data_IF_494680898862
#
_entry.id   IF_494680898862
#
_cell.length_a   1.000
_cell.length_b   1.000
_cell.length_c   1.000
_cell.angle_alpha   90.00
_cell.angle_beta   90.00
_cell.angle_gamma   90.00
#
_symmetry.space_group_name_H-M   'P 1'
#
loop_
_entity.id
_entity.type
_entity.pdbx_description
1 polymer ?
#
# COMPACT_ATOMS: atom_id res chain seq x y z
N UNK A 1 -6.81 46.97 24.04
CA UNK A 1 -7.53 45.72 23.68
C UNK A 1 -7.76 45.63 22.55
N UNK A 2 -8.28 46.90 21.85
CA UNK A 2 -9.07 47.23 20.57
C UNK A 2 -8.03 47.04 19.48
N UNK A 3 -7.02 47.44 19.32
CA UNK A 3 -5.78 47.68 18.33
C UNK A 3 -5.05 46.44 18.44
N UNK A 4 -4.84 45.49 19.50
CA UNK A 4 -4.46 44.14 19.05
C UNK A 4 -5.21 42.56 18.08
N UNK A 5 -6.30 42.94 18.59
CA UNK A 5 -7.58 42.33 18.75
C UNK A 5 -7.58 42.95 16.61
N UNK A 6 -7.34 43.76 16.01
CA UNK A 6 -7.64 44.63 14.61
C UNK A 6 -6.09 44.05 13.83
N UNK A 7 -5.16 43.98 14.60
CA UNK A 7 -3.60 42.98 14.39
C UNK A 7 -4.16 42.02 13.94
N UNK A 8 -4.20 41.15 14.89
CA UNK A 8 -4.76 39.95 15.14
C UNK A 8 -5.49 39.75 13.92
N UNK A 9 -6.56 40.09 13.56
CA UNK A 9 -7.40 39.62 12.67
C UNK A 9 -6.69 40.34 10.87
N UNK A 10 -6.01 41.00 10.86
CA UNK A 10 -5.71 41.13 9.88
C UNK A 10 -4.45 40.70 8.85
N UNK A 11 -4.14 40.29 10.46
CA UNK A 11 -3.17 38.84 10.08
C UNK A 11 -3.19 37.77 9.86
N UNK A 12 -4.76 37.10 10.69
CA UNK A 12 -5.56 36.39 9.97
C UNK A 12 -5.90 36.13 8.47
N UNK A 13 -6.49 37.57 8.43
CA UNK A 13 -7.09 37.54 6.62
C UNK A 13 -5.82 37.66 5.89
N UNK A 14 -4.63 37.95 6.26
CA UNK A 14 -3.49 38.05 5.22
C UNK A 14 -3.33 36.51 4.95
N UNK A 15 -3.14 35.38 5.99
CA UNK A 15 -2.52 34.12 6.07
C UNK A 15 -3.22 33.84 5.52
N UNK A 16 -5.03 33.92 5.63
CA UNK A 16 -6.06 33.07 5.02
C UNK A 16 -5.97 33.90 3.49
N UNK A 17 -5.67 34.43 3.20
CA UNK A 17 -5.79 35.07 1.25
C UNK A 17 -4.29 34.28 1.09
N UNK A 18 -3.46 34.13 1.92
CA UNK A 18 -1.93 33.63 1.14
C UNK A 18 -2.39 32.00 0.77
N UNK A 19 -3.20 31.38 1.40
CA UNK A 19 -3.27 30.12 1.73
C UNK A 19 -4.07 29.83 0.78
N UNK A 20 -5.53 30.58 0.26
CA UNK A 20 -6.20 30.28 -0.49
C UNK A 20 -5.77 30.60 -1.77
N UNK A 21 -4.94 31.57 -1.90
CA UNK A 21 -4.10 31.96 -3.39
C UNK A 21 -3.08 30.70 -3.62
N UNK A 22 -2.46 30.22 -2.77
CA UNK A 22 -1.73 28.77 -2.49
C UNK A 22 -2.89 27.41 -3.31
N UNK A 23 -3.71 27.42 -2.30
CA UNK A 23 -4.38 26.46 -2.83
C UNK A 23 -5.08 26.00 -4.19
N UNK A 24 -5.74 27.80 -4.23
CA UNK A 24 -6.52 27.62 -5.88
C UNK A 24 -5.58 27.04 -6.91
N UNK A 25 -3.94 27.82 -6.86
CA UNK A 25 -3.08 27.90 -7.61
C UNK A 25 -2.78 26.30 -8.16
N UNK A 26 -2.44 25.70 -6.67
CA UNK A 26 -2.24 23.99 -6.74
C UNK A 26 -3.77 23.07 -7.37
N UNK A 27 -4.45 23.81 -6.76
CA UNK A 27 -5.82 23.07 -8.08
C UNK A 27 -5.55 23.16 -9.18
N UNK A 28 -5.19 24.41 -9.52
CA UNK A 28 -5.26 24.69 -10.99
C UNK A 28 -3.98 23.77 -11.57
N UNK A 29 -2.86 23.45 -10.67
CA UNK A 29 -1.99 22.71 -11.79
C UNK A 29 -2.04 21.51 -11.29
N UNK A 30 -3.25 20.88 -10.19
CA UNK A 30 -3.42 19.21 -10.68
C UNK A 30 -4.22 19.30 -11.73
N UNK A 31 -5.57 19.77 -11.83
CA UNK A 31 -6.58 19.47 -12.98
C UNK A 31 -5.46 19.86 -14.43
N UNK A 32 -4.30 20.83 -14.24
CA UNK A 32 -4.02 20.88 -15.63
C UNK A 32 -3.20 19.50 -16.16
N UNK A 33 -2.66 18.79 -14.51
CA UNK A 33 -1.66 17.51 -15.05
C UNK A 33 -3.06 16.32 -15.51
N UNK A 34 -3.40 16.47 -14.65
CA UNK A 34 -5.03 15.38 -15.07
C UNK A 34 -5.37 15.48 -16.54
N UNK A 35 -5.63 16.92 -17.28
CA UNK A 35 -5.84 16.68 -18.65
C UNK A 35 -4.54 16.69 -19.68
N UNK A 36 -3.68 16.54 -19.28
CA UNK A 36 -1.85 16.30 -20.06
C UNK A 36 -1.70 15.21 -19.83
N UNK A 37 -2.12 14.31 -18.92
CA UNK A 37 -1.50 13.20 -18.59
C UNK A 37 -1.69 12.25 -19.47
N UNK A 38 -1.55 11.38 -20.21
CA UNK A 38 -1.94 10.37 -21.43
C UNK A 38 -2.49 9.45 -20.92
N UNK A 39 -3.60 8.58 -20.82
CA UNK A 39 -4.66 7.73 -20.51
C UNK A 39 -4.05 6.16 -20.95
N UNK A 40 -3.03 5.43 -20.39
CA UNK A 40 -2.98 4.02 -20.52
C UNK A 40 -4.66 3.41 -19.91
N UNK A 41 -5.14 2.91 -20.62
CA UNK A 41 -6.28 1.91 -20.73
C UNK A 41 -6.36 1.10 -20.76
N UNK A 42 -7.18 0.19 -19.93
CA UNK A 42 -7.16 -1.33 -19.74
C UNK A 42 -8.60 -1.51 -20.62
N UNK A 43 -8.36 -3.11 -21.76
CA UNK A 43 -9.85 -3.41 -22.09
C UNK A 43 -10.31 -3.07 -21.27
N UNK A 44 -10.54 -4.02 -19.58
CA UNK A 44 -11.69 -3.95 -18.86
C UNK A 44 -12.28 -2.80 -18.44
N UNK A 45 -13.65 -2.31 -18.06
CA UNK A 45 -13.92 -0.48 -17.94
C UNK A 45 -14.26 -0.55 -16.59
N UNK A 46 -14.14 -2.18 -15.33
CA UNK A 46 -13.67 -1.53 -14.08
C UNK A 46 -12.13 -0.90 -14.07
N UNK A 47 -11.49 -1.70 -14.21
CA UNK A 47 -9.78 -1.31 -13.87
C UNK A 47 -9.82 0.16 -14.73
N UNK A 48 -10.68 0.66 -15.13
CA UNK A 48 -10.32 2.15 -16.13
C UNK A 48 -10.98 3.27 -15.13
N UNK A 49 -11.74 2.61 -14.13
CA UNK A 49 -12.48 3.49 -12.79
C UNK A 49 -11.17 3.68 -12.00
N UNK A 50 -11.10 2.56 -11.65
CA UNK A 50 -9.89 2.26 -10.42
C UNK A 50 -8.08 3.36 -11.01
N UNK A 51 -8.03 2.68 -12.36
CA UNK A 51 -6.83 3.93 -12.83
C UNK A 51 -7.12 5.29 -12.92
N UNK A 52 -8.29 5.67 -13.30
CA UNK A 52 -8.68 6.85 -13.04
C UNK A 52 -8.58 7.61 -12.05
N UNK A 53 -9.16 6.45 -10.77
CA UNK A 53 -8.80 7.55 -9.40
C UNK A 53 -7.75 7.18 -9.30
N UNK A 54 -6.64 6.75 -8.95
CA UNK A 54 -5.61 6.60 -8.57
C UNK A 54 -4.38 7.63 -9.30
N UNK A 55 -5.10 7.92 -10.53
CA UNK A 55 -4.27 9.59 -11.58
C UNK A 55 -5.11 10.49 -10.99
N UNK A 56 -6.52 10.89 -10.87
CA UNK A 56 -7.21 11.80 -9.95
C UNK A 56 -6.72 12.07 -9.15
N UNK A 57 -6.45 11.10 -8.13
CA UNK A 57 -6.43 11.88 -6.87
C UNK A 57 -4.30 11.95 -6.57
N UNK A 58 -3.89 11.91 -7.86
CA UNK A 58 -2.47 11.83 -7.08
C UNK A 58 -1.81 10.92 -6.51
N UNK A 59 -1.84 9.48 -6.37
CA UNK A 59 -1.21 8.75 -5.73
C UNK A 59 -0.36 8.63 -6.20
N UNK A 60 0.55 8.09 -7.42
CA UNK A 60 1.84 9.09 -7.89
C UNK A 60 2.47 9.80 -7.64
N UNK A 61 2.22 11.39 -7.26
CA UNK A 61 3.23 12.14 -6.78
C UNK A 61 3.95 11.30 -5.72
N UNK A 62 3.66 10.34 -4.41
CA UNK A 62 4.29 9.92 -3.95
C UNK A 62 4.95 8.08 -4.21
N UNK A 63 4.18 7.45 -4.75
CA UNK A 63 4.17 5.73 -4.83
C UNK A 63 4.45 5.66 -6.14
N UNK A 64 4.83 6.70 -7.18
CA UNK A 64 5.96 6.25 -8.47
C UNK A 64 6.90 7.30 -8.52
N UNK A 65 8.06 6.71 -8.98
CA UNK A 65 9.59 7.86 -9.15
C UNK A 65 9.74 8.14 -10.26
N UNK A 66 8.34 8.17 -10.95
CA UNK A 66 8.51 9.28 -12.40
C UNK A 66 7.46 10.21 -12.53
N UNK A 67 6.94 10.89 -10.93
CA UNK A 67 6.02 11.99 -10.77
C UNK A 67 6.57 13.09 -11.61
N UNK A 68 5.98 13.70 -11.96
CA UNK A 68 6.65 15.43 -12.50
C UNK A 68 6.17 16.09 -11.45
N UNK A 69 7.32 16.59 -10.71
CA UNK A 69 6.90 17.46 -9.41
C UNK A 69 6.41 18.73 -10.43
N UNK A 70 5.89 20.17 -9.24
CA UNK A 70 5.15 21.07 -9.13
C UNK A 70 6.77 21.83 -8.94
N UNK A 71 6.97 23.11 -9.73
CA UNK A 71 8.23 24.25 -10.01
C UNK A 71 8.56 24.40 -7.94
N UNK A 72 7.41 24.30 -7.63
CA UNK A 72 7.79 24.97 -5.57
C UNK A 72 8.05 23.98 -5.15
N UNK A 73 8.06 22.42 -5.35
CA UNK A 73 8.92 21.65 -4.99
C UNK A 73 10.61 22.09 -5.18
N UNK A 74 10.85 22.54 -5.60
CA UNK A 74 12.06 23.06 -5.92
C UNK A 74 12.83 24.14 -4.66
N UNK A 75 11.64 24.96 -3.91
CA UNK A 75 11.72 25.78 -2.85
C UNK A 75 12.38 25.01 -1.51
N UNK A 76 12.99 25.42 -0.86
CA UNK A 76 13.99 25.27 0.10
C UNK A 76 12.89 24.39 1.16
N UNK A 77 11.77 24.21 2.05
CA UNK A 77 11.07 24.24 2.90
C UNK A 77 10.09 23.19 2.23
N UNK A 78 9.78 23.59 0.91
CA UNK A 78 8.69 22.72 0.32
C UNK A 78 9.65 21.78 -0.22
N UNK A 79 10.27 21.51 -0.88
CA UNK A 79 11.54 20.55 -1.44
C UNK A 79 11.29 19.45 -0.40
N UNK A 80 11.97 20.12 0.96
CA UNK A 80 12.80 18.91 2.17
C UNK A 80 11.61 17.95 2.88
N UNK A 81 10.21 19.25 2.73
CA UNK A 81 8.98 18.22 3.06
C UNK A 81 8.64 17.16 2.24
N UNK A 82 8.38 17.33 0.75
CA UNK A 82 7.95 16.89 -0.53
C UNK A 82 9.42 15.57 -0.72
N UNK A 83 10.48 15.52 -0.57
CA UNK A 83 11.07 14.68 -1.11
C UNK A 83 11.33 13.86 0.26
N UNK A 84 10.76 13.86 1.61
CA UNK A 84 10.73 13.23 2.71
C UNK A 84 9.47 12.35 2.61
N UNK A 85 8.17 12.97 2.16
CA UNK A 85 6.51 12.20 1.75
C UNK A 85 6.61 11.34 0.98
N UNK A 86 7.39 12.03 -0.40
CA UNK A 86 8.06 10.84 -1.68
C UNK A 86 8.41 9.77 -1.32
N UNK A 87 10.08 9.96 -0.34
CA UNK A 87 10.71 8.62 -0.23
C UNK A 87 10.04 7.81 1.01
N UNK A 88 9.35 8.47 2.00
CA UNK A 88 8.61 7.26 2.88
C UNK A 88 7.12 6.94 2.07
N UNK A 89 6.32 7.51 1.08
CA UNK A 89 5.23 7.35 0.57
C UNK A 89 5.98 5.57 -0.14
N UNK A 90 6.82 6.06 -1.28
CA UNK A 90 7.48 5.08 -2.20
C UNK A 90 8.26 3.85 -1.80
N UNK A 91 8.88 3.73 -0.73
CA UNK A 91 9.76 3.00 0.50
C UNK A 91 8.21 2.46 1.12
N UNK A 92 7.22 2.99 1.38
CA UNK A 92 6.29 2.41 2.00
C UNK A 92 5.13 0.95 0.76
N UNK A 93 5.19 1.81 -0.37
CA UNK A 93 4.08 1.32 -0.93
C UNK A 93 4.59 1.70 -2.73
N UNK A 94 5.40 1.02 -3.95
CA UNK A 94 5.25 1.27 -5.15
C UNK A 94 4.22 0.48 -6.11
N UNK A 95 3.12 1.83 -6.46
CA UNK A 95 2.06 1.94 -7.26
C UNK A 95 2.12 1.16 -8.49
N UNK A 96 3.61 1.69 -9.20
CA UNK A 96 4.00 0.55 -10.86
C UNK A 96 3.37 -0.85 -10.77
N UNK A 97 3.32 -1.80 -10.08
CA UNK A 97 2.67 -2.88 -10.27
C UNK A 97 1.45 -2.80 -10.32
N UNK A 98 1.13 -2.08 -9.13
CA UNK A 98 -0.65 -1.91 -9.39
C UNK A 98 -1.02 -1.57 -11.40
N UNK A 99 -0.64 -0.08 -11.09
CA UNK A 99 -0.67 0.32 -12.23
C UNK A 99 -0.92 -0.89 -13.47
N UNK A 100 0.52 -1.30 -13.88
CA UNK A 100 0.62 -2.08 -14.81
C UNK A 100 -0.15 -3.50 -14.67
N UNK A 101 -0.53 -3.66 -13.58
CA UNK A 101 -1.30 -5.36 -13.71
C UNK A 101 -2.97 -4.73 -14.03
N UNK A 102 -3.32 -3.69 -13.47
CA UNK A 102 -4.35 -3.12 -14.26
C UNK A 102 -4.63 -3.06 -15.43
N UNK A 103 -3.39 -2.32 -16.14
CA UNK A 103 -3.82 -2.13 -17.47
C UNK A 103 -3.58 -3.16 -18.19
N UNK A 104 -3.03 -4.18 -17.99
CA UNK A 104 -2.96 -5.74 -18.46
C UNK A 104 -3.83 -7.19 -17.99
N UNK A 105 -4.69 -6.47 -16.90
CA UNK A 105 -5.84 -7.50 -16.86
C UNK A 105 -5.17 -8.29 -15.74
N UNK A 106 -4.55 -8.41 -15.31
CA UNK A 106 -3.99 -9.58 -14.43
C UNK A 106 -4.05 -9.40 -13.03
N UNK A 107 -3.63 -10.38 -12.24
CA UNK A 107 -3.84 -10.79 -10.73
C UNK A 107 -2.69 -9.73 -9.96
N UNK A 108 -3.33 -9.00 -9.05
CA UNK A 108 -2.43 -8.39 -8.04
C UNK A 108 -2.11 -8.95 -6.92
N UNK A 109 -0.44 -8.74 -6.39
CA UNK A 109 -0.13 -9.06 -5.47
C UNK A 109 -1.32 -9.25 -4.29
N UNK A 110 -1.03 -10.02 -3.57
CA UNK A 110 -2.17 -10.02 -2.06
C UNK A 110 -1.91 -8.90 -1.06
N UNK A 111 -0.49 -8.49 -0.84
CA UNK A 111 0.22 -8.29 -0.04
C UNK A 111 -0.06 -6.70 -0.54
N UNK A 112 -0.04 -6.42 -1.65
CA UNK A 112 -0.67 -5.14 -2.62
C UNK A 112 -2.06 -4.44 -2.24
N UNK A 113 -3.18 -5.33 -2.68
CA UNK A 113 -4.74 -5.04 -2.18
C UNK A 113 -4.84 -4.74 -0.70
N UNK A 114 -3.75 -5.88 -0.09
CA UNK A 114 -4.02 -5.75 1.69
C UNK A 114 -3.82 -4.12 2.21
N UNK A 115 -2.57 -3.62 1.43
CA UNK A 115 -1.49 -2.05 2.03
C UNK A 115 -3.09 -1.43 1.17
N UNK A 116 -3.72 -1.60 0.26
CA UNK A 116 -4.75 -0.12 -0.12
C UNK A 116 -5.85 -0.36 0.49
N UNK A 117 -6.55 -1.39 0.95
CA UNK A 117 -7.34 -1.77 1.54
C UNK A 117 -7.30 -1.48 2.98
N UNK A 118 -6.49 -1.52 3.71
CA UNK A 118 -6.14 -0.79 5.11
C UNK A 118 -6.13 0.28 5.11
N UNK A 119 -5.54 1.19 4.35
CA UNK A 119 -5.31 2.66 4.21
C UNK A 119 -6.97 3.43 3.65
N UNK A 120 -7.46 2.43 3.06
CA UNK A 120 -8.72 3.41 2.48
C UNK A 120 -9.45 3.15 3.79
N UNK A 121 -9.78 1.46 3.85
CA UNK A 121 -10.66 1.60 5.41
C UNK A 121 -10.54 2.51 7.08
N UNK A 122 -8.65 2.65 6.86
CA UNK A 122 -8.50 3.56 8.13
C UNK A 122 -8.68 5.21 7.64
N UNK A 123 -9.00 5.48 6.77
CA UNK A 123 -8.88 6.70 6.06
C UNK A 123 -7.83 7.66 6.40
N UNK A 124 -6.38 7.04 6.15
CA UNK A 124 -4.76 6.80 6.36
C UNK A 124 -4.63 7.30 5.24
N UNK A 125 -5.00 7.64 3.78
CA UNK A 125 -4.65 8.10 2.84
C UNK A 125 -5.68 8.55 1.67
N UNK A 126 -5.14 9.82 0.93
CA UNK A 126 -3.88 10.05 1.34
C UNK A 126 -3.84 11.31 2.67
N UNK A 127 -2.65 11.37 2.82
CA UNK A 127 -2.24 11.79 3.77
C UNK A 127 -2.30 13.64 4.53
N UNK A 128 -3.47 14.23 5.25
CA UNK A 128 -3.50 15.07 5.99
C UNK A 128 -3.19 16.54 5.21
N UNK A 129 -1.26 16.12 5.61
CA UNK A 129 -0.44 17.58 5.05
C UNK A 129 -0.71 17.72 3.42
N UNK A 130 -0.92 16.36 3.14
CA UNK A 130 -1.09 16.60 1.31
C UNK A 130 -2.37 16.83 0.98
N UNK A 131 -3.71 16.58 1.33
CA UNK A 131 -4.95 17.45 1.25
C UNK A 131 -5.23 18.60 1.98
N UNK A 132 -4.32 19.42 2.57
CA UNK A 132 -4.11 20.40 2.57
C UNK A 132 -4.34 21.67 1.72
N UNK A 133 -3.36 21.39 0.70
CA UNK A 133 -2.95 22.17 -0.27
C UNK A 133 -3.40 20.92 -1.89
N UNK A 134 -3.88 19.94 -1.69
CA UNK A 134 -4.38 18.89 -2.79
C UNK A 134 -5.48 18.63 -2.83
N UNK A 135 -6.92 19.71 -2.18
CA UNK A 135 -8.10 19.56 -2.64
C UNK A 135 -8.38 18.64 -3.18
N UNK A 136 -8.48 18.03 -4.58
CA UNK A 136 -8.55 17.43 -5.24
C UNK A 136 -8.52 15.54 -5.22
N UNK A 137 -7.23 15.97 -4.54
CA UNK A 137 -6.89 14.44 -4.21
C UNK A 137 -7.31 13.99 -3.01
N UNK A 138 -8.84 15.08 -2.02
CA UNK A 138 -9.43 14.02 -1.28
C UNK A 138 -10.41 12.98 -1.92
N UNK A 139 -9.70 11.69 -0.90
CA UNK A 139 -11.09 10.40 -1.55
C UNK A 139 -12.09 10.38 -0.36
N UNK A 140 -13.51 10.61 -1.41
CA UNK A 140 -14.60 10.77 -1.12
C UNK A 140 -15.00 9.21 -0.72
N UNK A 141 -16.42 8.74 0.26
CA UNK A 141 -17.21 7.56 0.18
C UNK A 141 -17.17 6.98 -0.57
N UNK A 142 -17.84 7.10 -2.00
CA UNK A 142 -18.54 6.79 -2.82
C UNK A 142 -17.07 6.20 -3.65
N UNK A 143 -15.96 7.29 -3.96
CA UNK A 143 -14.68 6.64 -4.89
C UNK A 143 -13.76 5.41 -3.77
N UNK A 144 -14.05 5.38 -2.38
CA UNK A 144 -13.22 4.33 -1.68
C UNK A 144 -13.99 3.59 -2.13
N UNK A 145 -15.80 3.14 -1.85
CA UNK A 145 -16.46 1.84 -2.25
C UNK A 145 -15.70 1.73 -3.53
N UNK A 146 -15.53 2.33 -4.71
CA UNK A 146 -14.93 1.86 -5.93
C UNK A 146 -13.61 1.16 -5.60
N UNK A 147 -12.83 1.32 -4.70
CA UNK A 147 -11.49 0.50 -4.71
C UNK A 147 -11.93 0.07 -4.06
N UNK A 148 -12.23 -0.36 -2.52
CA UNK A 148 -12.93 -1.85 -1.95
C UNK A 148 -13.70 -2.58 -2.89
N UNK A 149 -14.39 -2.43 -3.34
CA UNK A 149 -15.48 -3.20 -3.96
C UNK A 149 -14.56 -3.72 -5.53
N UNK A 150 -13.32 -2.96 -5.72
CA UNK A 150 -12.48 -3.46 -6.67
C UNK A 150 -11.63 -4.91 -6.06
N UNK A 151 -10.95 -4.64 -4.96
CA UNK A 151 -10.18 -5.19 -3.97
C UNK A 151 -10.90 -6.64 -3.55
N UNK A 152 -12.39 -6.51 -3.53
CA UNK A 152 -13.34 -7.45 -3.25
C UNK A 152 -13.63 -8.27 -4.57
N UNK A 153 -13.30 -7.76 -5.76
CA UNK A 153 -13.07 -8.41 -6.76
C UNK A 153 -12.56 -9.79 -7.10
N UNK A 154 -11.04 -8.80 -7.21
CA UNK A 154 -9.95 -9.56 -7.37
C UNK A 154 -9.33 -10.46 -6.57
N UNK A 155 -10.11 -10.40 -5.34
CA UNK A 155 -9.84 -11.67 -4.54
C UNK A 155 -10.90 -12.55 -4.71
N UNK A 156 -11.88 -12.81 -5.25
CA UNK A 156 -12.83 -13.54 -5.57
C UNK A 156 -12.50 -14.01 -6.75
N UNK A 157 -12.28 -13.33 -8.07
CA UNK A 157 -11.46 -13.92 -9.18
C UNK A 157 -10.31 -14.63 -8.94
N UNK A 158 -9.45 -13.90 -8.11
CA UNK A 158 -7.64 -15.11 -8.37
C UNK A 158 -7.32 -15.38 -7.51
N UNK A 159 -8.42 -15.17 -6.17
CA UNK A 159 -7.35 -15.96 -5.03
C UNK A 159 -8.24 -16.32 -4.18
N UNK A 160 -9.86 -16.92 -4.14
CA UNK A 160 -10.99 -17.76 -4.17
C UNK A 160 -10.74 -18.75 -4.15
N UNK A 161 -10.43 -19.54 -3.13
CA UNK A 161 -10.41 -21.49 -3.61
C UNK A 161 -11.49 -21.84 -4.29
N UNK A 162 -11.86 -22.78 -4.91
CA UNK A 162 -13.59 -22.86 -5.49
C UNK A 162 -14.29 -23.79 -3.93
N UNK A 163 -13.52 -24.28 -3.11
CA UNK A 163 -14.14 -24.71 -1.50
C UNK A 163 -14.41 -23.54 -0.76
N UNK A 164 -13.47 -22.42 -1.08
CA UNK A 164 -14.05 -20.83 -0.11
C UNK A 164 -15.60 -20.89 -0.16
N UNK A 165 -15.77 -20.93 1.22
CA UNK A 165 -17.90 -20.63 0.82
C UNK A 165 -17.55 -18.86 0.99
N UNK A 166 -18.80 -18.36 -0.04
CA UNK A 166 -19.01 -17.03 -0.27
C UNK A 166 -18.37 -16.42 0.78
N UNK A 167 -19.09 -15.70 1.80
CA UNK A 167 -18.21 -15.31 2.80
C UNK A 167 -17.33 -14.98 2.64
N UNK A 168 -16.51 -15.49 2.54
CA UNK A 168 -14.84 -14.97 3.09
C UNK A 168 -14.20 -15.33 1.93
N UNK A 169 -14.60 -15.04 0.94
CA UNK A 169 -14.36 -14.99 -0.58
C UNK A 169 -13.05 -13.68 -0.86
N UNK A 170 -13.60 -12.82 0.21
CA UNK A 170 -13.15 -11.14 0.64
C UNK A 170 -11.90 -11.37 2.03
N UNK A 171 -11.61 -12.44 2.27
CA UNK A 171 -10.52 -12.45 3.22
C UNK A 171 -9.44 -11.76 3.29
N UNK A 172 -8.54 -11.00 3.32
CA UNK A 172 -6.98 -10.83 3.39
C UNK A 172 -5.84 -11.77 3.33
N UNK A 173 -6.77 -12.78 4.17
CA UNK A 173 -5.80 -14.21 3.52
C UNK A 173 -7.15 -15.19 3.71
N UNK A 174 -7.14 -15.45 2.32
CA UNK A 174 -8.04 -16.93 2.29
C UNK A 174 -7.40 -18.05 2.54
N UNK A 175 -8.31 -18.76 3.35
CA UNK A 175 -7.45 -20.27 3.75
C UNK A 175 -6.97 -20.89 2.55
N UNK A 176 -5.71 -21.54 2.87
CA UNK A 176 -5.37 -22.95 1.86
C UNK A 176 -6.24 -23.39 1.17
N UNK A 177 -6.77 -24.06 0.56
CA UNK A 177 -7.52 -24.83 -0.49
C UNK A 177 -7.26 -26.09 0.98
N UNK A 178 -8.81 -27.09 1.17
CA UNK A 178 -8.59 -28.03 1.76
C UNK A 178 -7.50 -29.54 1.38
N UNK A 179 -7.49 -29.07 0.38
CA UNK A 179 -7.14 -30.50 -0.51
C UNK A 179 -5.37 -29.58 -1.71
N UNK A 180 -4.70 -29.65 -1.39
CA UNK A 180 -3.55 -29.48 -2.77
C UNK A 180 -3.11 -31.06 -3.37
N UNK A 181 -2.97 -31.24 -5.10
CA UNK A 181 -2.11 -32.29 -5.55
C UNK A 181 -0.62 -31.87 -4.89
N UNK A 182 0.08 -32.84 -3.92
CA UNK A 182 0.93 -32.90 -3.54
C UNK A 182 1.03 -34.20 -3.74
N UNK A 183 2.67 -34.61 -3.82
CA UNK A 183 3.00 -36.11 -3.99
C UNK A 183 3.45 -36.23 -2.51
N UNK A 184 3.05 -37.50 -1.93
CA UNK A 184 2.88 -37.98 -0.58
C UNK A 184 4.49 -38.17 -0.30
N UNK A 185 5.53 -38.45 -1.19
CA UNK A 185 6.82 -38.45 -0.94
C UNK A 185 7.62 -37.42 -0.49
N UNK A 186 7.14 -36.50 -1.53
CA UNK A 186 7.94 -34.60 -0.84
C UNK A 186 7.38 -34.34 0.57
N UNK A 187 6.02 -35.04 0.80
CA UNK A 187 5.59 -34.09 1.93
C UNK A 187 6.33 -34.96 3.04
N UNK A 188 6.61 -36.46 2.68
CA UNK A 188 6.99 -36.70 4.27
C UNK A 188 8.60 -36.34 4.17
N UNK A 189 9.33 -36.26 3.01
CA UNK A 189 10.60 -35.78 3.10
C UNK A 189 10.39 -34.16 3.36
N UNK A 190 9.79 -33.26 3.20
CA UNK A 190 9.66 -32.00 3.88
C UNK A 190 9.19 -31.77 5.16
N UNK A 191 8.72 -32.62 5.27
CA UNK A 191 8.49 -33.02 7.03
C UNK A 191 10.01 -33.78 7.78
N UNK A 192 10.44 -34.64 7.29
CA UNK A 192 11.77 -34.85 8.02
C UNK A 192 12.62 -33.75 7.90
N UNK A 193 12.85 -33.05 6.86
CA UNK A 193 13.76 -31.67 6.54
C UNK A 193 13.64 -30.21 7.64
N UNK A 194 12.34 -30.36 7.86
CA UNK A 194 11.83 -29.34 8.62
C UNK A 194 12.18 -29.56 10.06
N UNK A 195 12.86 -30.66 10.36
CA UNK A 195 12.56 -31.16 11.68
C UNK A 195 14.24 -31.41 11.62
N UNK A 196 15.30 -31.66 10.86
CA UNK A 196 16.60 -32.04 10.70
C UNK A 196 17.36 -30.86 10.80
N UNK A 197 17.96 -30.94 12.30
CA UNK A 197 19.14 -30.03 12.42
C UNK A 197 20.26 -30.39 11.80
N UNK A 198 20.62 -31.38 10.96
CA UNK A 198 21.59 -30.81 10.09
C UNK A 198 21.64 -29.87 8.42
N UNK A 199 20.30 -29.35 8.72
CA UNK A 199 20.43 -28.12 7.51
C UNK A 199 20.71 -26.85 8.50
N UNK A 200 21.10 -27.00 9.88
CA UNK A 200 22.00 -25.80 10.24
C UNK A 200 23.34 -25.67 10.26
N UNK A 201 24.27 -24.95 10.29
CA UNK A 201 25.56 -25.21 9.90
C UNK A 201 26.59 -25.94 11.19
N UNK A 202 25.88 -25.74 12.25
CA UNK A 202 26.16 -26.97 13.47
C UNK A 202 25.35 -28.06 13.96
N UNK A 203 24.23 -28.45 12.96
CA UNK A 203 23.97 -29.39 12.96
C UNK A 203 23.23 -29.10 14.76
N UNK A 204 22.68 -28.16 14.77
CA UNK A 204 21.82 -28.49 16.80
C UNK A 204 20.75 -27.60 16.51
N UNK A 205 20.09 -26.77 15.06
CA UNK A 205 18.59 -26.36 15.20
C UNK A 205 18.35 -26.36 13.53
N UNK A 206 16.73 -26.94 13.74
CA UNK A 206 16.22 -27.43 12.81
C UNK A 206 15.10 -25.85 12.72
N UNK A 207 14.26 -26.16 11.33
CA UNK A 207 12.92 -24.86 11.28
C UNK A 207 12.06 -25.50 12.73
N UNK A 208 11.80 -26.21 12.85
CA UNK A 208 10.83 -26.88 14.08
C UNK A 208 11.45 -26.10 15.09
N UNK A 209 12.52 -25.54 15.52
CA UNK A 209 13.03 -25.36 16.80
C UNK A 209 12.29 -24.06 17.29
N UNK A 210 12.24 -23.12 16.01
CA UNK A 210 12.23 -22.10 16.17
C UNK A 210 10.29 -21.77 15.66
N UNK A 211 10.09 -22.47 14.81
CA UNK A 211 8.60 -22.79 14.21
C UNK A 211 8.16 -23.96 13.97
N UNK A 212 7.29 -24.09 15.44
CA UNK A 212 6.74 -25.41 16.07
C UNK A 212 5.04 -25.60 15.19
N UNK A 213 5.27 -26.66 14.64
CA UNK A 213 3.87 -26.97 13.45
C UNK A 213 2.55 -27.38 14.72
N UNK A 214 2.82 -27.64 16.10
CA UNK A 214 2.07 -28.40 16.87
C UNK A 214 1.25 -26.80 17.42
N UNK A 215 1.91 -25.24 17.57
CA UNK A 215 1.42 -24.14 18.02
C UNK A 215 0.33 -24.27 17.34
N UNK A 216 -1.09 -24.64 17.25
CA UNK A 216 -2.35 -24.15 17.03
C UNK A 216 -3.01 -22.78 17.92
N UNK A 217 -2.92 -21.49 17.17
CA UNK A 217 -4.08 -20.06 17.96
C UNK A 217 -2.75 -19.96 19.54
N UNK A 218 -2.28 -19.14 19.27
CA UNK A 218 -2.06 -18.10 20.59
C UNK A 218 -1.74 -18.49 21.94
N UNK A 219 -0.52 -19.28 21.95
CA UNK A 219 0.30 -19.56 22.97
C UNK A 219 1.73 -19.44 22.85
N UNK A 220 2.50 -17.93 23.00
CA UNK A 220 4.22 -18.13 23.01
C UNK A 220 4.27 -18.18 24.09
N UNK A 221 5.07 -19.55 24.03
CA UNK A 221 6.46 -19.77 25.06
C UNK A 221 7.81 -19.25 24.24
N UNK A 222 8.20 -18.26 24.75
CA UNK A 222 9.34 -17.36 23.98
C UNK A 222 10.64 -18.16 24.33
N UNK A 223 10.93 -19.01 23.31
CA UNK A 223 12.23 -19.44 22.57
C UNK A 223 12.40 -18.30 21.48
N UNK A 224 12.71 -17.06 21.87
CA UNK A 224 13.29 -15.46 21.00
C UNK A 224 14.42 -16.68 20.44
N UNK A 225 14.24 -16.26 18.93
CA UNK A 225 14.93 -16.89 17.85
C UNK A 225 16.38 -16.34 18.24
N UNK A 226 17.61 -16.93 18.68
CA UNK A 226 18.98 -16.59 18.95
C UNK A 226 20.13 -17.71 18.44
N UNK A 227 20.10 -17.76 17.10
CA UNK A 227 21.17 -18.61 15.98
C UNK A 227 22.23 -17.78 15.87
N UNK A 228 22.81 -18.08 16.45
CA UNK A 228 24.76 -17.67 16.32
C UNK A 228 24.96 -18.18 14.81
N UNK A 229 25.25 -17.17 13.89
CA UNK A 229 25.93 -17.79 12.52
C UNK A 229 27.53 -17.59 13.13
N UNK A 230 27.71 -18.88 13.26
CA UNK A 230 29.66 -19.17 13.19
C UNK A 230 29.76 -19.27 11.48
N UNK A 231 30.38 -18.38 11.10
CA UNK A 231 30.97 -18.67 9.76
C UNK A 231 32.27 -19.05 10.25
N UNK A 232 32.19 -20.61 8.77
CA UNK A 232 33.50 -21.07 9.19
C UNK A 232 34.30 -20.13 8.08
N UNK A 233 35.69 -19.57 9.06
CA UNK A 233 36.62 -19.73 8.20
C UNK A 233 37.44 -20.66 8.08
N UNK A 234 37.69 -21.39 6.98
CA UNK A 234 38.37 -22.55 6.24
C UNK A 234 39.21 -21.73 5.13
#
# INVERSE_FOLDING_TARGET
MKKVTRIAAISIAAVALVYFGLAGYVWHLDTQRMENSSVLRSAVQQNNQVLGLLREKGCDYCHTPSASLPFYASFPIAKQLMEYDIRLGYSSFNLEPVRSALIKDRPQAQSDLNKIEWVMQHKTMPPARYVALHWAGQINPDEREIILAWIAQQRARYYASADTAQPHRNERFNRSPKTLPVDGQKVALGFRLFHDPRLSGDNTLSCAHCHSLEYRRGRRKKNLSRGRWRGGAD
#
